data_IF_242494311189
#
_entry.id   IF_242494311189
#
_cell.length_a   1.000
_cell.length_b   1.000
_cell.length_c   1.000
_cell.angle_alpha   90.00
_cell.angle_beta   90.00
_cell.angle_gamma   90.00
#
_symmetry.space_group_name_H-M   'P 1'
#
loop_
_entity.id
_entity.type
_entity.pdbx_description
1 polymer ?
#
# COMPACT_ATOMS: atom_id res chain seq x y z
N UNK A 1 1.07 -10.60 13.35
CA UNK A 1 3.00 -10.42 12.49
C UNK A 1 3.28 -9.84 13.26
N UNK A 2 3.43 -7.95 13.31
CA UNK A 2 4.30 -6.66 14.00
C UNK A 2 5.28 -7.54 15.39
N UNK A 3 4.40 -8.60 15.95
CA UNK A 3 5.62 -9.06 17.17
C UNK A 3 6.46 -9.73 16.85
N UNK A 4 6.68 -10.48 15.29
CA UNK A 4 7.82 -11.31 15.39
C UNK A 4 8.53 -11.13 14.55
N UNK A 5 8.42 -10.19 13.20
CA UNK A 5 8.77 -9.44 12.28
C UNK A 5 9.63 -8.36 12.81
N UNK A 6 10.99 -8.61 12.00
CA UNK A 6 12.07 -7.98 12.26
C UNK A 6 12.70 -7.31 11.36
N UNK A 7 12.57 -6.33 11.16
CA UNK A 7 12.87 -4.84 10.00
C UNK A 7 14.37 -4.90 9.75
N UNK A 8 15.04 -5.70 9.67
CA UNK A 8 16.87 -5.83 8.90
C UNK A 8 16.63 -6.36 8.02
N UNK A 9 17.57 -5.82 7.47
CA UNK A 9 18.12 -6.61 5.76
C UNK A 9 18.56 -8.23 6.05
N UNK A 10 19.35 -8.57 7.75
CA UNK A 10 19.53 -9.50 7.90
C UNK A 10 18.90 -10.60 8.25
N UNK A 11 17.75 -10.00 8.80
CA UNK A 11 16.61 -11.36 9.61
C UNK A 11 15.54 -11.02 9.27
N UNK A 12 14.91 -9.95 8.12
CA UNK A 12 13.52 -9.91 7.76
C UNK A 12 12.76 -11.12 6.96
N UNK A 13 14.07 -11.63 6.53
CA UNK A 13 13.24 -12.92 5.88
C UNK A 13 12.87 -14.33 6.42
N UNK A 14 14.36 -14.40 7.53
CA UNK A 14 14.09 -15.24 8.31
C UNK A 14 13.11 -15.24 9.44
N UNK A 15 12.80 -14.25 9.68
CA UNK A 15 11.60 -13.70 10.81
C UNK A 15 10.53 -14.14 10.11
N UNK A 16 10.04 -13.57 8.83
CA UNK A 16 8.95 -14.27 8.19
C UNK A 16 8.99 -15.78 7.52
N UNK A 17 9.79 -16.47 7.71
CA UNK A 17 10.24 -18.15 7.98
C UNK A 17 9.50 -18.23 8.77
N UNK A 18 10.31 -17.98 9.97
CA UNK A 18 9.67 -18.22 11.31
C UNK A 18 8.06 -18.34 12.17
N UNK A 19 7.91 -16.82 11.37
CA UNK A 19 6.41 -16.76 11.37
C UNK A 19 5.25 -17.69 10.80
N UNK A 20 5.73 -18.32 9.87
CA UNK A 20 5.32 -19.42 9.19
C UNK A 20 5.47 -20.62 9.26
N UNK A 21 6.41 -21.07 10.61
CA UNK A 21 6.55 -22.08 10.29
C UNK A 21 6.68 -22.65 12.14
N UNK A 22 6.30 -21.64 12.77
CA UNK A 22 6.80 -22.15 14.27
C UNK A 22 5.77 -21.39 14.77
N UNK A 23 5.27 -19.99 14.55
CA UNK A 23 4.07 -19.27 15.15
C UNK A 23 2.68 -20.15 15.37
N UNK A 24 2.19 -20.25 16.21
CA UNK A 24 0.75 -20.52 16.15
C UNK A 24 -0.21 -20.34 15.54
N UNK A 25 -0.75 -20.19 14.73
CA UNK A 25 -1.47 -19.59 13.13
C UNK A 25 -0.73 -18.84 12.54
N UNK A 26 0.34 -18.66 12.45
CA UNK A 26 1.66 -17.88 11.91
C UNK A 26 1.39 -17.60 10.44
N UNK A 27 1.24 -18.65 9.57
CA UNK A 27 1.37 -19.11 8.52
C UNK A 27 -0.45 -18.97 8.07
N UNK A 28 -1.40 -19.22 8.70
CA UNK A 28 -2.87 -18.94 8.42
C UNK A 28 -3.03 -17.36 8.40
N UNK A 29 -2.66 -16.42 9.11
CA UNK A 29 -2.27 -14.54 9.75
C UNK A 29 -2.09 -14.46 8.37
N UNK A 30 -0.82 -15.01 8.15
CA UNK A 30 0.20 -13.74 6.72
C UNK A 30 -0.19 -14.43 4.92
N UNK A 31 -1.44 -15.85 5.49
CA UNK A 31 -2.07 -16.12 4.28
C UNK A 31 -3.03 -15.23 3.52
N UNK A 32 -3.80 -15.48 5.10
CA UNK A 32 -4.98 -14.34 4.92
C UNK A 32 -4.61 -12.80 3.88
N UNK A 33 -3.43 -11.99 4.92
CA UNK A 33 -2.81 -11.29 4.53
C UNK A 33 -2.65 -11.20 2.84
N UNK A 34 -1.86 -11.94 2.73
CA UNK A 34 -1.50 -11.91 1.23
C UNK A 34 -2.39 -11.93 0.59
N UNK A 35 -3.49 -12.93 0.75
CA UNK A 35 -4.62 -13.29 -0.61
C UNK A 35 -5.68 -11.67 -0.09
N UNK A 36 -5.72 -11.20 1.11
CA UNK A 36 -6.85 -10.27 0.85
C UNK A 36 -6.10 -8.92 0.35
N UNK A 37 -5.03 -8.73 -0.11
CA UNK A 37 -4.04 -7.83 -0.39
C UNK A 37 -4.42 -7.64 -1.41
N UNK A 38 -4.48 -8.69 -2.12
CA UNK A 38 -4.30 -9.40 -4.22
C UNK A 38 -6.27 -8.77 -4.03
N UNK A 39 -6.75 -9.81 -3.21
CA UNK A 39 -8.43 -9.59 -4.05
C UNK A 39 -8.86 -7.86 -3.20
N UNK A 40 -7.99 -7.19 -2.62
CA UNK A 40 -8.46 -5.55 -2.50
C UNK A 40 -7.84 -4.97 -3.56
N UNK A 41 -7.25 -4.93 -4.00
CA UNK A 41 -6.64 -4.49 -5.58
C UNK A 41 -7.46 -4.74 -6.02
N UNK A 42 -7.75 -5.96 -6.76
CA UNK A 42 -8.91 -5.97 -7.54
C UNK A 42 -10.43 -5.85 -7.75
N UNK A 43 -10.77 -5.79 -6.42
CA UNK A 43 -11.84 -4.80 -6.02
C UNK A 43 -12.06 -3.68 -6.06
N UNK A 44 -10.61 -3.09 -5.43
CA UNK A 44 -10.58 -1.84 -5.97
C UNK A 44 -10.72 -1.20 -7.49
N UNK A 45 -9.61 -2.05 -8.46
CA UNK A 45 -9.98 -1.95 -10.01
C UNK A 45 -11.47 -2.29 -10.35
N UNK A 46 -11.88 -2.94 -9.87
CA UNK A 46 -13.18 -3.15 -10.41
C UNK A 46 -14.04 -1.94 -9.92
N UNK A 47 -14.09 -1.61 -8.50
CA UNK A 47 -14.93 -0.54 -7.82
C UNK A 47 -14.69 0.68 -8.96
N UNK A 48 -13.48 1.11 -8.78
CA UNK A 48 -13.02 2.23 -9.97
C UNK A 48 -13.26 2.63 -11.49
N UNK A 49 -13.63 1.12 -11.99
CA UNK A 49 -14.34 0.85 -13.79
C UNK A 49 -15.61 1.18 -13.24
N UNK A 50 -16.34 0.31 -12.13
CA UNK A 50 -17.63 0.98 -11.74
C UNK A 50 -18.51 2.10 -12.00
N UNK A 51 -17.60 2.74 -10.75
CA UNK A 51 -17.79 4.48 -10.36
C UNK A 51 -17.37 5.11 -12.26
N UNK A 52 -16.09 4.98 -12.90
CA UNK A 52 -16.34 5.73 -14.23
C UNK A 52 -17.04 5.32 -14.94
N UNK A 53 -17.63 4.48 -15.18
CA UNK A 53 -17.97 3.84 -16.63
C UNK A 53 -19.69 3.97 -15.96
N UNK A 54 -20.20 3.95 -14.74
CA UNK A 54 -21.66 5.04 -14.89
C UNK A 54 -21.92 6.39 -14.42
N UNK A 55 -20.63 7.01 -14.28
CA UNK A 55 -20.74 8.40 -14.49
C UNK A 55 -20.42 8.88 -13.02
N UNK A 56 -20.50 7.96 -11.97
CA UNK A 56 -20.52 8.54 -10.37
C UNK A 56 -19.46 9.33 -10.21
N UNK A 57 -18.55 9.65 -10.84
CA UNK A 57 -17.72 11.20 -10.08
C UNK A 57 -18.41 12.10 -10.53
N UNK A 58 -19.22 12.36 -11.57
CA UNK A 58 -19.82 13.46 -11.70
C UNK A 58 -20.47 14.30 -10.77
N UNK A 59 -21.08 15.31 -10.83
CA UNK A 59 -21.47 16.22 -9.59
C UNK A 59 -22.71 15.54 -9.46
N UNK A 60 -23.29 15.52 -8.28
CA UNK A 60 -22.37 16.35 -6.75
C UNK A 60 -21.67 15.60 -6.14
N UNK A 61 -20.46 14.39 -6.35
CA UNK A 61 -19.93 13.32 -6.29
C UNK A 61 -18.28 13.69 -6.41
N UNK A 62 -18.15 14.57 -6.79
CA UNK A 62 -16.93 15.19 -7.07
C UNK A 62 -15.80 14.65 -5.76
N UNK A 63 -15.92 15.49 -4.59
CA UNK A 63 -14.97 15.27 -3.39
C UNK A 63 -15.38 13.48 -3.07
N UNK A 64 -15.91 12.80 -3.42
CA UNK A 64 -16.00 11.41 -3.25
C UNK A 64 -15.32 10.83 -4.20
N UNK A 65 -15.09 11.56 -5.07
CA UNK A 65 -14.04 10.90 -6.56
C UNK A 65 -12.52 10.88 -5.90
N UNK A 66 -12.21 12.34 -5.46
CA UNK A 66 -10.96 12.91 -4.75
C UNK A 66 -10.53 12.32 -3.63
N UNK A 67 -11.57 11.55 -2.99
CA UNK A 67 -11.18 10.79 -1.51
C UNK A 67 -11.16 9.50 -2.52
N UNK A 68 -11.78 8.80 -3.11
CA UNK A 68 -11.31 7.83 -3.68
C UNK A 68 -10.19 7.42 -4.74
N UNK A 69 -9.84 8.31 -5.32
CA UNK A 69 -8.07 8.75 -5.40
C UNK A 69 -7.32 8.80 -4.65
N UNK A 70 -7.67 9.16 -3.70
CA UNK A 70 -6.29 9.22 -2.71
C UNK A 70 -6.29 7.97 -1.82
N UNK A 71 -7.64 7.31 -1.74
CA UNK A 71 -7.40 5.50 -1.32
C UNK A 71 -6.78 4.74 -1.96
N UNK A 72 -6.90 5.01 -3.46
CA UNK A 72 -6.50 4.07 -4.55
C UNK A 72 -4.85 4.02 -4.28
N UNK A 73 -4.50 5.48 -4.27
CA UNK A 73 -3.09 6.00 -4.23
C UNK A 73 -2.83 5.55 -2.66
N UNK A 74 -3.02 5.45 -1.92
CA UNK A 74 -2.76 4.93 -0.48
C UNK A 74 -2.95 2.93 -0.71
N UNK A 75 -3.83 2.61 -1.48
CA UNK A 75 -3.90 1.16 -1.31
C UNK A 75 -2.99 0.38 -2.40
N UNK A 76 -1.91 0.88 -3.27
CA UNK A 76 -1.35 0.83 -4.08
C UNK A 76 0.12 1.03 -3.10
N UNK A 77 0.21 2.24 -2.66
CA UNK A 77 1.49 2.09 -1.74
C UNK A 77 1.37 1.29 -0.44
N UNK A 78 0.53 0.61 0.20
CA UNK A 78 0.46 0.12 0.75
C UNK A 78 0.74 -2.19 -0.06
N UNK A 79 0.37 -2.15 -0.72
CA UNK A 79 0.91 -3.31 -1.91
C UNK A 79 2.54 -3.28 -2.00
N UNK A 80 2.88 -1.98 -2.28
CA UNK A 80 4.50 -1.85 -2.58
C UNK A 80 5.36 -2.12 -1.29
N UNK A 81 5.09 -1.50 -0.32
CA UNK A 81 5.22 -1.23 0.96
C UNK A 81 5.45 -3.21 2.03
N UNK A 82 4.30 -3.69 1.48
CA UNK A 82 3.96 -4.67 2.22
C UNK A 82 4.55 -5.50 1.29
N UNK A 83 4.91 -5.88 -0.06
CA UNK A 83 5.37 -7.24 -1.11
C UNK A 83 7.19 -6.01 -0.81
N UNK A 84 7.52 -5.43 0.05
CA UNK A 84 8.97 -5.76 -0.45
C UNK A 84 9.87 -6.06 1.59
N UNK A 85 8.62 -6.19 2.49
CA UNK A 85 9.37 -6.22 3.50
C UNK A 85 9.83 -7.59 4.10
N UNK A 86 9.17 -8.48 3.01
CA UNK A 86 9.91 -10.48 3.31
C UNK A 86 11.33 -9.86 2.66
N UNK A 87 11.89 -9.26 2.21
CA UNK A 87 13.21 -9.06 1.59
C UNK A 87 13.88 -9.95 1.32
N UNK A 88 13.26 -10.74 0.14
CA UNK A 88 13.52 -11.81 -0.33
C UNK A 88 14.34 -11.05 -1.98
N UNK A 89 14.31 -11.87 -2.79
CA UNK A 89 15.20 -11.45 -4.12
C UNK A 89 14.20 -10.87 -5.00
N UNK A 90 12.47 -10.72 -4.53
CA UNK A 90 11.69 -10.45 -5.46
C UNK A 90 11.20 -8.98 -4.62
N UNK A 91 11.05 -9.21 -3.58
CA UNK A 91 10.77 -7.60 -3.22
C UNK A 91 11.92 -7.12 -3.19
N UNK A 92 13.17 -7.26 -2.99
CA UNK A 92 14.25 -6.14 -3.48
C UNK A 92 14.15 -5.38 -4.43
N UNK A 93 14.09 -6.58 -5.56
CA UNK A 93 14.49 -5.79 -6.89
C UNK A 93 13.02 -5.22 -7.38
N UNK A 94 11.73 -5.53 -6.76
CA UNK A 94 10.53 -4.86 -6.62
C UNK A 94 10.36 -3.27 -6.36
N UNK A 95 11.13 -3.20 -5.33
CA UNK A 95 11.14 -2.21 -4.19
C UNK A 95 12.73 -1.25 -5.12
N UNK A 96 13.65 -1.60 -5.58
CA UNK A 96 14.40 -0.94 -6.54
C UNK A 96 13.74 -0.59 -7.77
N UNK A 97 12.92 -0.84 -8.31
CA UNK A 97 12.45 -0.73 -9.38
C UNK A 97 11.67 0.45 -9.35
N UNK A 98 10.63 0.50 -8.06
CA UNK A 98 9.44 1.25 -8.07
C UNK A 98 9.84 2.51 -7.54
N UNK A 99 11.04 2.57 -6.91
CA UNK A 99 11.38 3.18 -5.81
C UNK A 99 12.43 4.59 -6.69
N UNK A 100 12.95 3.79 -8.06
CA UNK A 100 13.62 4.40 -9.51
C UNK A 100 12.95 5.32 -10.09
N UNK A 101 11.56 4.91 -10.28
CA UNK A 101 10.59 5.38 -11.02
C UNK A 101 10.38 6.63 -11.37
N UNK A 102 10.57 7.67 -9.60
CA UNK A 102 10.16 8.87 -9.91
C UNK A 102 11.93 9.88 -10.25
N UNK A 103 12.57 8.98 -9.65
CA UNK A 103 14.26 9.59 -10.91
C UNK A 103 14.17 10.51 -12.36
N UNK A 104 12.54 9.77 -12.98
CA UNK A 104 12.76 9.99 -14.18
C UNK A 104 12.14 11.75 -14.32
N UNK A 105 11.62 12.16 -12.63
CA UNK A 105 10.89 13.79 -12.91
C UNK A 105 12.22 14.50 -13.17
N UNK A 106 12.39 15.57 -13.74
CA UNK A 106 13.22 16.75 -13.32
C UNK A 106 13.48 16.87 -12.39
N UNK A 107 14.86 18.08 -11.71
CA UNK A 107 14.73 18.41 -10.63
C UNK A 107 14.89 17.50 -9.55
N UNK A 108 13.50 17.62 -9.35
CA UNK A 108 13.46 17.29 -7.81
C UNK A 108 13.14 15.40 -8.10
N UNK A 109 13.36 14.35 -9.06
CA UNK A 109 13.29 13.31 -9.12
C UNK A 109 14.36 12.48 -8.19
N UNK A 110 15.82 13.03 -7.99
CA UNK A 110 17.23 12.33 -7.56
C UNK A 110 16.28 12.76 -5.84
N UNK A 111 15.74 13.52 -5.24
CA UNK A 111 15.32 14.48 -3.97
C UNK A 111 14.33 13.25 -3.74
N UNK A 112 13.06 12.90 -3.78
CA UNK A 112 12.45 12.04 -4.04
C UNK A 112 12.83 10.49 -3.89
N UNK A 113 13.83 10.20 -4.96
CA UNK A 113 14.32 9.05 -4.67
C UNK A 113 15.50 8.56 -3.06
N UNK A 114 15.76 9.60 -2.91
CA UNK A 114 16.64 9.59 -1.43
C UNK A 114 15.63 9.71 -0.60
N UNK A 115 14.39 10.31 -0.62
CA UNK A 115 13.50 10.49 0.32
C UNK A 115 12.91 9.28 0.94
N UNK A 116 12.37 7.97 -0.46
CA UNK A 116 11.68 7.33 -0.44
C UNK A 116 13.06 5.86 0.17
N UNK A 117 14.14 5.81 -0.12
CA UNK A 117 14.95 5.36 -0.04
C UNK A 117 15.66 5.47 1.51
N UNK A 118 15.62 6.53 1.68
CA UNK A 118 17.00 6.57 2.97
C UNK A 118 18.39 6.86 2.37
N UNK A 119 18.62 6.72 1.17
CA UNK A 119 19.98 7.24 0.93
C UNK A 119 19.84 6.73 -0.93
N UNK A 120 21.36 6.61 -0.97
CA UNK A 120 21.47 6.40 -2.52
C UNK A 120 21.02 4.94 -3.16
N UNK A 121 21.17 3.87 -2.15
CA UNK A 121 21.24 2.20 -2.50
C UNK A 121 19.60 2.19 -1.60
N UNK A 122 18.60 0.97 -2.10
CA UNK A 122 18.04 0.07 -1.69
C UNK A 122 18.79 -0.67 -0.74
N UNK A 123 18.27 -0.42 0.95
CA UNK A 123 18.90 -1.28 1.79
C UNK A 123 18.63 -0.96 3.00
N UNK A 124 18.86 -0.88 4.10
CA UNK A 124 18.51 -0.95 5.58
C UNK A 124 17.59 0.13 5.29
N UNK A 125 18.11 1.88 5.47
CA UNK A 125 17.26 2.77 5.59
C UNK A 125 15.66 2.22 4.77
N UNK A 126 15.53 1.52 3.73
CA UNK A 126 14.79 1.46 2.52
C UNK A 126 13.20 0.99 3.49
N UNK A 127 13.97 -0.39 3.79
CA UNK A 127 13.35 -1.55 4.76
C UNK A 127 12.11 -0.78 6.00
N UNK A 128 13.64 -0.07 6.62
CA UNK A 128 12.96 0.14 7.93
C UNK A 128 11.78 1.31 7.78
N UNK A 129 11.93 2.27 6.50
CA UNK A 129 10.97 3.27 6.05
C UNK A 129 9.72 2.51 5.75
N UNK A 130 9.78 1.74 5.08
CA UNK A 130 8.70 0.61 4.10
C UNK A 130 8.25 0.33 5.38
N UNK A 131 8.55 -0.34 6.25
CA UNK A 131 7.76 -1.25 7.48
C UNK A 131 7.00 -0.15 8.54
N UNK A 132 7.76 1.31 8.41
CA UNK A 132 7.20 2.20 9.42
C UNK A 132 6.08 2.60 8.45
N UNK A 133 5.98 2.72 7.17
CA UNK A 133 4.78 3.42 6.54
C UNK A 133 3.74 2.62 6.54
N UNK A 134 4.01 0.91 6.35
CA UNK A 134 3.27 -0.19 5.71
C UNK A 134 2.32 -0.34 7.32
N UNK A 135 3.04 -0.20 8.63
CA UNK A 135 2.71 -0.92 9.79
C UNK A 135 2.22 0.72 10.26
N UNK A 136 2.10 1.62 10.24
CA UNK A 136 2.27 2.72 10.97
C UNK A 136 1.27 3.83 10.43
N UNK A 137 1.99 4.61 9.02
CA UNK A 137 1.83 5.58 8.84
C UNK A 137 0.51 5.57 7.85
N UNK A 138 0.56 4.76 6.77
CA UNK A 138 -0.28 3.75 5.73
C UNK A 138 -1.51 3.41 6.50
N UNK A 139 -1.78 2.83 7.45
CA UNK A 139 -2.79 2.68 8.44
C UNK A 139 -3.71 3.95 8.88
N UNK A 140 -2.86 4.37 8.94
CA UNK A 140 -3.58 5.98 9.83
C UNK A 140 -4.64 7.11 8.91
N UNK A 141 -3.44 6.99 7.60
CA UNK A 141 -3.76 7.55 6.48
C UNK A 141 -5.00 7.14 6.06
N UNK A 142 -5.07 5.76 5.24
CA UNK A 142 -6.35 5.27 4.66
C UNK A 142 -7.38 5.29 5.55
N UNK A 143 -7.24 4.52 7.43
CA UNK A 143 -8.71 5.69 8.09
C UNK A 143 -9.20 6.32 8.28
N UNK A 144 -8.43 7.43 8.05
CA UNK A 144 -8.76 9.00 7.57
C UNK A 144 -9.68 9.36 6.53
N UNK A 145 -8.47 8.36 5.52
CA UNK A 145 -9.58 9.33 4.37
C UNK A 145 -10.65 8.33 4.09
N UNK A 146 -10.53 6.82 4.75
CA UNK A 146 -11.84 6.10 4.48
C UNK A 146 -13.07 6.42 5.10
N UNK A 147 -12.67 7.02 6.23
CA UNK A 147 -13.96 7.76 7.17
C UNK A 147 -14.58 8.71 6.42
N UNK A 148 -13.64 9.94 6.11
CA UNK A 148 -13.74 10.96 4.94
C UNK A 148 -15.01 10.64 3.71
N UNK A 149 -14.39 9.47 3.33
CA UNK A 149 -15.09 8.70 1.93
C UNK A 149 -16.41 7.93 1.90
N UNK A 150 -16.18 7.78 3.12
CA UNK A 150 -17.92 7.21 3.36
C UNK A 150 -19.00 8.19 4.31
N UNK A 151 -18.43 9.16 5.25
CA UNK A 151 -19.37 10.21 5.35
C UNK A 151 -19.74 11.12 3.99
N UNK A 152 -18.83 10.89 2.71
CA UNK A 152 -19.14 11.81 1.59
C UNK A 152 -20.59 10.77 0.94
N UNK A 153 -20.39 9.71 0.94
CA UNK A 153 -21.45 9.03 0.01
C UNK A 153 -22.66 8.75 1.07
N UNK A 154 -22.70 8.92 2.09
CA UNK A 154 -23.62 9.12 3.16
C UNK A 154 -24.25 10.37 3.02
N UNK A 155 -23.98 11.05 2.73
CA UNK A 155 -24.21 12.75 2.83
C UNK A 155 -24.37 12.48 0.97
N UNK A 156 -24.09 12.06 -0.22
CA UNK A 156 -24.95 12.41 -1.27
C UNK A 156 -25.47 11.08 -1.59
N UNK A 157 -25.78 9.95 -1.19
CA UNK A 157 -26.18 9.08 -1.70
C UNK A 157 -24.89 8.19 -2.70
N UNK A 158 -25.80 7.11 -2.87
CA UNK A 158 -24.37 6.04 -4.20
C UNK A 158 -25.47 6.64 -5.42
N UNK A 159 -24.75 6.54 -6.39
CA UNK A 159 -25.09 6.15 -7.88
C UNK A 159 -25.72 5.22 -8.14
N UNK A 160 -26.87 5.41 -9.01
CA UNK A 160 -27.47 4.67 -9.08
C UNK A 160 -27.15 3.59 -10.63
N UNK A 161 -27.88 3.25 -11.22
CA UNK A 161 -27.54 2.67 -12.35
C UNK A 161 -27.70 3.46 -13.33
N UNK A 162 -26.98 3.60 -14.61
CA UNK A 162 -27.43 4.09 -15.98
C UNK A 162 -28.52 4.25 -16.27
#
# INVERSE_FOLDING_TARGET
MTFYYRPTVTEAFASVEFIMTEVNFGWLIRSVHRWSASMMVLNMILHVCRVYLTGGFKKPRELTWVTGVLLASVTVSFGVTGYSLPWDQVGYWACKIVTGVPEAIPVVGGLIVKLLRGGVSVGQSTLTRFYSAHTFVLPVVASVLMLTHFLMIRKQGISGPL
#
